data_IF_960721422037
#
_entry.id   IF_960721422037
#
_cell.length_a   1.000
_cell.length_b   1.000
_cell.length_c   1.000
_cell.angle_alpha   90.00
_cell.angle_beta   90.00
_cell.angle_gamma   90.00
#
_symmetry.space_group_name_H-M   'P 1'
#
loop_
_entity.id
_entity.type
_entity.pdbx_description
1 polymer ?
#
# COMPACT_ATOMS: atom_id res chain seq x y z
N UNK A 1 -14.13 0.21 -10.44
CA UNK A 1 -15.45 -0.32 -9.78
C UNK A 1 -15.73 0.90 -9.15
N UNK A 2 -14.96 1.55 -8.43
CA UNK A 2 -16.12 2.53 -7.53
C UNK A 2 -17.05 3.46 -8.26
N UNK A 3 -16.64 4.16 -9.51
CA UNK A 3 -18.07 4.45 -10.34
C UNK A 3 -19.40 3.51 -10.27
N UNK A 4 -19.16 2.39 -10.31
CA UNK A 4 -20.36 1.32 -10.52
C UNK A 4 -20.96 0.61 -9.01
N UNK A 5 -19.97 0.98 -8.79
CA UNK A 5 -21.14 -0.10 -7.01
C UNK A 5 -21.39 1.73 -6.32
N UNK A 6 -21.41 2.94 -6.44
CA UNK A 6 -21.70 4.13 -5.94
C UNK A 6 -23.17 4.72 -5.74
N UNK A 7 -23.83 5.17 -4.94
CA UNK A 7 -23.45 5.32 -3.43
C UNK A 7 -23.30 3.89 -2.63
N UNK A 8 -23.96 3.04 -3.06
CA UNK A 8 -24.13 1.94 -1.55
C UNK A 8 -22.54 1.44 -1.53
N UNK A 9 -21.84 1.28 -2.24
CA UNK A 9 -20.31 0.63 -1.25
C UNK A 9 -18.95 2.03 -2.26
N UNK A 10 -17.99 2.20 -1.05
CA UNK A 10 -16.99 2.68 -1.19
C UNK A 10 -16.09 1.66 -2.05
N UNK A 11 -15.39 1.91 -2.62
CA UNK A 11 -13.87 1.34 -3.30
C UNK A 11 -12.92 2.00 -3.22
N UNK A 12 -11.85 1.27 -2.69
CA UNK A 12 -10.71 1.92 -2.79
C UNK A 12 -9.28 0.94 -3.01
N UNK A 13 -8.14 1.18 -3.35
CA UNK A 13 -7.15 0.15 -3.56
C UNK A 13 -6.03 0.71 -2.64
N UNK A 14 -5.23 -0.32 -1.99
CA UNK A 14 -3.83 -0.13 -1.51
C UNK A 14 -2.93 -0.67 -2.05
N UNK A 15 -1.98 0.50 -2.45
CA UNK A 15 -0.64 -0.32 -3.44
C UNK A 15 0.43 -0.50 -3.22
N UNK A 16 0.81 -1.60 -2.66
CA UNK A 16 2.39 -1.84 -1.69
C UNK A 16 3.33 -1.46 -2.62
N UNK A 17 4.62 -1.36 -2.31
CA UNK A 17 5.92 -1.57 -2.45
C UNK A 17 6.46 -3.05 -1.91
N UNK A 18 7.81 -2.56 -2.05
CA UNK A 18 8.53 -4.18 -1.52
C UNK A 18 8.19 -4.36 -0.07
N UNK A 19 7.25 -5.67 -0.06
CA UNK A 19 6.97 -6.11 1.00
C UNK A 19 6.90 -7.69 0.94
N UNK A 20 7.91 -8.57 0.71
CA UNK A 20 8.17 -9.22 1.62
C UNK A 20 7.43 -10.21 2.41
N UNK A 21 6.82 -11.69 1.55
CA UNK A 21 6.04 -12.35 2.95
C UNK A 21 7.40 -13.00 4.16
N UNK A 22 8.47 -13.05 4.00
CA UNK A 22 8.86 -13.15 4.65
C UNK A 22 10.65 -12.36 4.49
N UNK A 23 11.04 -12.62 5.24
CA UNK A 23 12.70 -11.92 5.32
C UNK A 23 13.44 -12.72 4.25
N UNK A 24 13.73 -11.73 3.16
CA UNK A 24 14.10 -12.65 1.63
C UNK A 24 15.77 -11.90 1.90
N UNK A 25 16.90 -12.91 1.41
CA UNK A 25 17.87 -12.69 1.17
C UNK A 25 18.32 -12.18 -0.46
N UNK A 26 17.24 -12.74 -1.65
CA UNK A 26 17.55 -12.40 -2.32
C UNK A 26 17.96 -10.64 -2.86
N UNK A 27 19.14 -10.59 -3.58
CA UNK A 27 19.74 -9.20 -3.45
C UNK A 27 19.12 -8.43 -4.35
N UNK A 28 18.27 -8.67 -5.12
CA UNK A 28 17.34 -7.62 -5.86
C UNK A 28 16.37 -7.49 -4.83
N UNK A 29 15.65 -7.87 -4.22
CA UNK A 29 14.98 -7.36 -3.29
C UNK A 29 15.29 -6.30 -1.82
N UNK A 30 16.60 -6.63 -1.57
CA UNK A 30 17.50 -6.37 -0.23
C UNK A 30 17.82 -5.22 -1.11
N UNK A 31 18.09 -4.70 -2.58
CA UNK A 31 18.75 -3.66 -3.04
C UNK A 31 17.94 -3.10 -3.05
N UNK A 32 16.00 -3.17 -3.70
CA UNK A 32 14.63 -2.21 -4.19
C UNK A 32 14.40 -2.02 -2.14
N UNK A 33 14.78 -2.56 -1.69
CA UNK A 33 14.10 -2.26 -0.09
C UNK A 33 14.82 -0.89 0.50
N UNK A 34 16.31 -1.10 0.03
CA UNK A 34 17.24 -0.53 0.30
C UNK A 34 17.35 1.08 -0.43
N UNK A 35 16.64 0.90 -1.39
CA UNK A 35 16.36 2.37 -2.20
C UNK A 35 14.99 2.60 -2.39
N UNK A 36 14.38 2.16 -0.96
CA UNK A 36 13.50 3.27 -0.60
C UNK A 36 13.64 4.37 0.26
N UNK A 37 12.76 5.53 -0.07
CA UNK A 37 13.50 6.49 1.29
C UNK A 37 13.11 6.52 2.09
N UNK A 38 12.61 5.14 2.93
CA UNK A 38 12.42 4.35 4.21
C UNK A 38 13.57 3.42 4.37
N UNK A 39 13.85 3.01 3.47
CA UNK A 39 15.37 2.37 3.91
C UNK A 39 15.43 0.94 3.73
N UNK A 40 14.04 0.18 4.05
CA UNK A 40 14.07 -0.76 3.96
C UNK A 40 12.94 -1.31 3.64
N UNK A 41 12.24 -3.23 3.66
CA UNK A 41 11.38 -3.48 3.16
C UNK A 41 9.79 -2.85 4.39
N UNK A 42 8.78 -3.08 3.69
CA UNK A 42 7.59 -3.04 4.39
C UNK A 42 7.29 -4.34 4.95
N UNK A 43 6.26 -4.35 5.78
CA UNK A 43 5.62 -5.47 6.14
C UNK A 43 4.04 -5.78 5.97
N UNK A 44 4.00 -6.74 6.08
CA UNK A 44 2.25 -7.03 5.60
C UNK A 44 1.22 -6.60 6.80
N UNK A 45 1.76 -6.20 7.75
CA UNK A 45 1.19 -5.24 8.85
C UNK A 45 0.50 -3.83 8.75
N UNK A 46 1.55 -3.26 8.04
CA UNK A 46 2.13 -1.96 7.48
C UNK A 46 1.06 -2.16 6.37
N UNK A 47 1.12 -3.04 5.60
CA UNK A 47 -0.22 -2.87 4.22
C UNK A 47 -1.67 -2.85 5.09
N UNK A 48 -1.83 -3.70 5.85
CA UNK A 48 -3.07 -4.30 6.86
C UNK A 48 -3.54 -2.78 7.61
N UNK A 49 -2.62 -1.84 7.97
CA UNK A 49 -3.03 -0.26 8.24
C UNK A 49 -3.41 0.87 7.53
N UNK A 50 -2.70 0.24 6.33
CA UNK A 50 -3.45 1.08 4.93
C UNK A 50 -5.28 1.32 4.65
N UNK A 51 -5.42 -0.66 4.71
CA UNK A 51 -6.66 -1.09 4.90
C UNK A 51 -7.30 -0.45 5.60
N UNK A 52 -7.01 -0.48 7.06
CA UNK A 52 -7.76 -0.19 8.15
C UNK A 52 -7.32 1.38 8.19
N UNK A 53 -6.82 2.57 7.27
CA UNK A 53 -7.19 3.35 6.93
C UNK A 53 -8.09 3.73 6.38
N UNK A 54 -8.59 3.31 5.15
CA UNK A 54 -9.48 3.34 4.45
C UNK A 54 -11.12 2.49 5.02
N UNK A 55 -11.38 1.72 6.07
CA UNK A 55 -12.50 1.68 7.05
C UNK A 55 -12.60 2.40 8.08
N UNK A 56 -11.79 3.39 8.41
CA UNK A 56 -12.37 4.93 8.97
C UNK A 56 -12.60 5.61 8.49
N UNK A 57 -12.29 5.66 7.28
CA UNK A 57 -12.69 6.93 6.23
C UNK A 57 -14.17 6.86 6.19
N UNK A 58 -14.61 8.22 5.73
CA UNK A 58 -16.26 8.88 5.84
C UNK A 58 -16.35 7.94 4.34
N UNK A 59 -17.99 7.90 4.32
CA UNK A 59 -18.58 6.84 2.89
C UNK A 59 -18.27 8.18 1.76
N UNK A 60 -17.88 8.99 1.76
CA UNK A 60 -17.31 10.38 0.76
C UNK A 60 -15.92 9.86 0.35
N UNK A 61 -15.27 8.90 0.54
CA UNK A 61 -13.76 8.08 0.33
C UNK A 61 -13.78 7.62 -0.32
N UNK A 62 -13.93 7.73 -1.86
CA UNK A 62 -13.90 6.53 -2.88
C UNK A 62 -13.00 6.68 -4.19
N UNK A 63 -12.21 5.25 -4.53
CA UNK A 63 -11.83 5.47 -6.03
C UNK A 63 -10.36 6.33 -5.72
N UNK A 64 -9.83 6.07 -4.15
CA UNK A 64 -8.68 6.76 -4.39
C UNK A 64 -7.67 5.09 -4.29
N UNK A 65 -6.18 5.60 -4.21
CA UNK A 65 -5.17 4.66 -4.45
C UNK A 65 -4.41 5.06 -3.39
N UNK A 66 -4.26 4.38 -2.60
CA UNK A 66 -3.04 4.99 -1.49
C UNK A 66 -1.77 3.70 -1.45
N UNK A 67 -0.94 4.66 -1.68
CA UNK A 67 0.64 4.11 -1.74
C UNK A 67 0.81 3.81 -0.32
N UNK A 68 1.57 2.66 -0.12
CA UNK A 68 2.02 2.09 1.10
C UNK A 68 3.65 1.45 0.90
N UNK A 69 4.58 2.05 0.24
CA UNK A 69 5.61 1.52 -0.22
C UNK A 69 6.84 2.00 -0.22
N UNK A 70 7.11 2.74 1.36
CA UNK A 70 8.52 3.28 1.57
C UNK A 70 8.58 4.56 1.02
N UNK A 71 7.89 4.76 0.23
CA UNK A 71 8.37 6.05 -0.64
C UNK A 71 8.90 5.74 -2.12
N UNK A 72 8.50 4.67 -2.81
CA UNK A 72 9.37 3.70 -3.39
C UNK A 72 8.93 4.23 -4.88
N UNK A 73 7.74 4.89 -4.86
CA UNK A 73 6.85 5.93 -5.83
C UNK A 73 7.64 7.01 -6.05
N UNK A 74 7.95 7.76 -5.60
CA UNK A 74 7.97 9.31 -5.01
C UNK A 74 9.90 9.25 -6.29
N UNK A 75 10.05 8.70 -6.57
CA UNK A 75 11.13 8.81 -7.46
C UNK A 75 11.06 10.14 -8.61
#
# INVERSE_FOLDING_TARGET
LAKALAPGITVNSVAPGVVPFEESEDPRIVAMAAATPAGRAGTGEEIAEGVVYFLKASGFVTGQVLQVDGGLGLR
#
